data_IF_772317941266
#
_entry.id   IF_772317941266
#
_cell.length_a   1.000
_cell.length_b   1.000
_cell.length_c   1.000
_cell.angle_alpha   90.00
_cell.angle_beta   90.00
_cell.angle_gamma   90.00
#
_symmetry.space_group_name_H-M   'P 1'
#
loop_
_entity.id
_entity.type
_entity.pdbx_description
1 polymer ?
#
# COMPACT_ATOMS: atom_id res chain seq x y z
N UNK A 1 -24.87 -12.04 6.52
CA UNK A 1 -24.84 -13.39 6.91
C UNK A 1 -25.39 -14.04 5.45
N UNK A 2 -24.93 -14.02 4.51
CA UNK A 2 -25.83 -15.28 3.48
C UNK A 2 -25.24 -16.87 3.29
N UNK A 3 -26.10 -17.63 3.69
CA UNK A 3 -26.46 -18.78 3.17
C UNK A 3 -25.93 -19.05 1.84
N UNK A 4 -25.04 -19.89 1.54
CA UNK A 4 -25.00 -20.42 0.07
C UNK A 4 -25.25 -21.88 0.25
N UNK A 5 -25.88 -22.44 -0.14
CA UNK A 5 -26.36 -24.18 -0.67
C UNK A 5 -25.66 -24.42 -1.65
N UNK A 6 -24.94 -25.24 -1.34
CA UNK A 6 -23.90 -25.91 -2.97
C UNK A 6 -24.10 -27.70 -2.40
N UNK A 7 -25.03 -28.40 -3.11
CA UNK A 7 -25.36 -29.60 -3.19
C UNK A 7 -25.95 -29.31 -1.33
N UNK A 8 -25.74 -30.21 -0.69
CA UNK A 8 -26.10 -30.70 0.40
C UNK A 8 -25.52 -29.93 1.67
N UNK A 9 -24.58 -29.21 1.24
CA UNK A 9 -23.89 -28.79 2.26
C UNK A 9 -24.22 -27.16 2.21
N UNK A 10 -24.44 -26.33 3.27
CA UNK A 10 -24.40 -24.99 3.91
C UNK A 10 -23.03 -24.54 3.88
N UNK A 11 -22.71 -23.77 2.94
CA UNK A 11 -21.77 -22.88 3.49
C UNK A 11 -21.60 -21.18 4.18
N UNK A 12 -21.60 -20.90 5.02
CA UNK A 12 -21.57 -19.80 5.72
C UNK A 12 -20.65 -18.57 5.11
N UNK A 13 -20.72 -18.10 4.20
CA UNK A 13 -19.81 -16.86 3.50
C UNK A 13 -19.87 -15.82 4.32
N UNK A 14 -18.84 -15.48 5.13
CA UNK A 14 -18.26 -14.25 5.79
C UNK A 14 -17.80 -13.55 4.60
N UNK A 15 -18.74 -12.77 3.98
CA UNK A 15 -18.42 -11.49 3.50
C UNK A 15 -17.48 -10.75 4.32
N UNK A 16 -16.51 -10.44 3.79
CA UNK A 16 -15.44 -8.87 4.62
C UNK A 16 -15.91 -8.04 3.27
N UNK A 17 -16.58 -7.22 3.63
CA UNK A 17 -16.79 -5.71 3.30
C UNK A 17 -15.66 -5.41 2.55
N UNK A 18 -15.34 -5.46 1.01
CA UNK A 18 -14.59 -4.58 0.59
C UNK A 18 -14.38 -3.49 0.71
N UNK A 19 -13.16 -3.18 1.71
CA UNK A 19 -12.80 -1.58 2.43
C UNK A 19 -12.86 -0.61 1.04
N UNK A 20 -12.08 -1.10 -0.15
CA UNK A 20 -11.82 -0.19 -1.42
C UNK A 20 -12.74 -0.14 -2.37
N UNK A 21 -14.16 -0.13 -1.53
CA UNK A 21 -15.20 -0.13 -2.97
C UNK A 21 -16.22 0.93 -2.40
N UNK A 22 -16.90 1.55 -3.50
CA UNK A 22 -17.83 2.67 -2.77
C UNK A 22 -17.16 4.22 -2.60
N UNK A 23 -15.49 4.17 -2.36
CA UNK A 23 -15.30 4.96 -1.81
C UNK A 23 -15.36 6.57 -2.16
N UNK A 24 -15.90 7.96 -1.57
CA UNK A 24 -16.05 8.82 -2.04
C UNK A 24 -15.29 9.59 -1.16
N UNK A 25 -15.38 11.25 -2.14
CA UNK A 25 -14.43 12.35 -1.87
C UNK A 25 -15.42 12.99 -0.20
N UNK A 26 -14.99 13.29 0.68
CA UNK A 26 -15.44 13.91 1.44
C UNK A 26 -16.19 14.83 1.35
N UNK A 27 -17.17 15.41 2.01
CA UNK A 27 -17.73 16.79 2.10
C UNK A 27 -18.07 17.78 3.29
N UNK A 28 -16.21 17.74 3.43
CA UNK A 28 -15.69 18.49 4.93
C UNK A 28 -15.27 20.42 4.33
N UNK A 29 -15.66 20.71 3.32
CA UNK A 29 -15.36 22.16 2.82
C UNK A 29 -13.81 22.18 2.42
N UNK A 30 -12.83 21.08 1.77
CA UNK A 30 -11.61 21.09 1.75
C UNK A 30 -11.49 20.61 0.30
N UNK A 31 -10.64 20.87 -0.25
CA UNK A 31 -9.92 20.68 -1.48
C UNK A 31 -9.47 19.17 -1.59
N UNK A 32 -10.09 18.31 -2.33
CA UNK A 32 -9.27 17.23 -2.52
C UNK A 32 -9.14 16.74 -4.10
N UNK A 33 -7.61 16.08 -4.55
CA UNK A 33 -7.52 15.72 -5.90
C UNK A 33 -6.68 14.08 -5.58
N UNK A 34 -6.83 14.13 -7.20
CA UNK A 34 -6.94 12.14 -6.92
C UNK A 34 -5.48 11.98 -8.00
N UNK A 35 -4.69 11.49 -7.23
CA UNK A 35 -2.95 11.06 -8.44
C UNK A 35 -3.66 10.39 -9.60
N UNK A 36 -3.09 10.74 -10.33
CA UNK A 36 -2.77 10.06 -11.73
C UNK A 36 -2.48 8.72 -12.27
N UNK A 37 -2.75 7.71 -13.06
CA UNK A 37 -2.40 6.42 -12.77
C UNK A 37 -1.44 6.81 -13.70
N UNK A 38 -0.02 5.91 -13.40
CA UNK A 38 0.81 6.24 -14.30
C UNK A 38 0.84 5.49 -15.85
N UNK A 39 0.28 5.01 -16.02
CA UNK A 39 -0.88 4.74 -17.78
C UNK A 39 -0.54 5.78 -18.29
N UNK A 40 -1.72 6.84 -17.53
CA UNK A 40 -2.12 8.11 -18.17
C UNK A 40 -1.40 9.55 -18.19
N UNK A 41 -0.17 9.26 -17.30
CA UNK A 41 0.73 10.19 -17.36
C UNK A 41 1.69 9.47 -18.72
N UNK A 42 2.34 8.20 -18.58
CA UNK A 42 3.47 8.01 -19.46
C UNK A 42 2.77 7.32 -21.01
N UNK A 43 1.54 7.03 -21.15
CA UNK A 43 0.97 6.24 -22.09
C UNK A 43 1.59 4.77 -22.37
N UNK A 44 2.89 4.67 -21.93
CA UNK A 44 3.67 3.45 -21.80
C UNK A 44 4.22 3.40 -20.29
N UNK A 45 4.28 1.72 -19.58
CA UNK A 45 5.19 1.56 -18.22
C UNK A 45 6.23 0.65 -19.24
N UNK A 46 7.45 1.12 -19.24
CA UNK A 46 8.35 -0.41 -19.04
C UNK A 46 8.35 -1.33 -18.44
N UNK A 47 8.55 -1.95 -17.78
CA UNK A 47 8.46 -3.11 -16.64
C UNK A 47 9.40 -4.12 -17.59
N UNK A 48 10.47 -4.01 -17.35
CA UNK A 48 11.88 -5.05 -17.77
C UNK A 48 11.49 -5.71 -17.09
N UNK A 49 10.80 -7.01 -17.79
CA UNK A 49 11.20 -8.34 -17.46
C UNK A 49 11.01 -8.90 -15.86
N UNK A 50 10.25 -8.72 -15.23
CA UNK A 50 9.62 -9.14 -14.01
C UNK A 50 8.31 -10.06 -14.62
N UNK A 51 8.39 -11.47 -13.82
CA UNK A 51 7.22 -12.10 -13.64
C UNK A 51 6.22 -12.15 -12.48
N UNK A 52 6.54 -10.31 -12.11
CA UNK A 52 5.24 -10.02 -10.91
C UNK A 52 5.39 -8.46 -10.93
N UNK A 53 3.65 -8.43 -10.92
CA UNK A 53 3.34 -7.13 -10.62
C UNK A 53 4.01 -5.95 -11.04
N UNK A 54 5.47 -4.92 -10.58
CA UNK A 54 5.84 -4.48 -10.18
C UNK A 54 4.74 -3.50 -9.55
N UNK A 55 4.50 -3.12 -7.93
CA UNK A 55 3.32 -2.14 -7.48
C UNK A 55 3.30 -1.13 -8.63
N UNK A 56 2.08 -0.74 -8.91
CA UNK A 56 2.06 0.42 -9.45
C UNK A 56 2.33 1.64 -8.37
N UNK A 57 2.82 1.64 -7.25
CA UNK A 57 3.45 2.62 -6.80
C UNK A 57 4.79 2.60 -7.64
N UNK A 58 5.46 4.13 -8.07
CA UNK A 58 6.46 4.42 -9.36
C UNK A 58 6.15 4.68 -10.55
N UNK A 59 6.34 5.69 -11.10
CA UNK A 59 6.77 5.77 -12.23
C UNK A 59 7.31 7.47 -12.24
N UNK A 60 6.66 8.59 -11.76
CA UNK A 60 7.45 9.69 -11.73
C UNK A 60 6.15 11.37 -10.63
N UNK A 61 5.79 10.42 -9.71
CA UNK A 61 5.92 11.74 -8.11
C UNK A 61 7.28 12.07 -7.57
N UNK A 62 8.17 12.56 -8.78
CA UNK A 62 9.81 12.44 -8.66
C UNK A 62 9.75 14.00 -7.78
N UNK A 63 9.27 14.94 -7.13
CA UNK A 63 9.26 15.98 -6.31
C UNK A 63 8.27 15.53 -4.92
N UNK A 64 8.84 15.26 -3.66
CA UNK A 64 8.00 15.08 -2.63
C UNK A 64 8.48 16.29 -1.82
N UNK A 65 9.42 16.87 -2.03
CA UNK A 65 9.56 17.89 -0.91
C UNK A 65 11.47 19.00 -1.21
N UNK A 66 11.80 19.86 -0.84
CA UNK A 66 13.01 20.22 -0.81
C UNK A 66 13.59 20.04 0.65
N UNK A 67 14.94 19.21 0.67
CA UNK A 67 15.12 19.10 1.58
C UNK A 67 16.95 20.63 1.65
N UNK A 68 16.51 20.93 3.11
CA UNK A 68 17.77 21.84 3.40
C UNK A 68 19.03 21.40 3.97
N UNK A 69 18.43 19.88 4.36
CA UNK A 69 20.41 19.50 5.12
C UNK A 69 21.27 18.98 3.58
N UNK A 70 20.30 18.94 2.36
CA UNK A 70 21.33 18.73 1.13
C UNK A 70 21.30 19.58 0.20
N UNK A 71 20.41 20.76 0.51
CA UNK A 71 20.15 21.85 -0.78
C UNK A 71 19.22 21.48 -2.15
N UNK A 72 19.22 20.34 -2.28
CA UNK A 72 18.50 19.79 -3.13
C UNK A 72 17.01 19.23 -3.41
N UNK A 73 16.09 19.29 -3.98
CA UNK A 73 15.02 18.68 -4.31
C UNK A 73 15.15 16.94 -4.52
N UNK A 74 14.61 16.77 -3.17
CA UNK A 74 14.81 15.08 -3.08
C UNK A 74 13.75 13.99 -3.50
N UNK A 75 13.54 13.91 -4.37
CA UNK A 75 12.33 12.57 -4.47
C UNK A 75 11.71 11.61 -3.25
N UNK A 76 12.77 11.48 -2.77
CA UNK A 76 13.09 10.70 -1.05
C UNK A 76 13.40 10.69 -0.06
N UNK A 77 13.28 10.44 0.92
CA UNK A 77 13.62 10.01 2.13
C UNK A 77 13.53 8.76 2.64
N UNK A 78 14.34 8.10 2.62
CA UNK A 78 14.67 6.43 3.79
C UNK A 78 14.20 6.97 5.38
N UNK A 79 13.19 6.30 5.23
CA UNK A 79 13.17 6.72 7.03
C UNK A 79 13.15 5.25 8.12
N UNK A 80 14.01 4.73 8.52
CA UNK A 80 13.61 3.55 10.15
C UNK A 80 12.37 3.89 10.32
N UNK A 81 11.39 3.02 10.37
CA UNK A 81 10.71 2.78 10.91
C UNK A 81 10.47 1.89 12.31
N UNK A 82 10.14 2.94 13.13
CA UNK A 82 10.38 2.72 14.63
C UNK A 82 9.71 1.46 15.15
N UNK A 83 9.87 0.82 15.99
CA UNK A 83 8.99 -0.11 16.18
C UNK A 83 7.84 -0.56 16.05
N UNK A 84 6.87 1.11 16.97
CA UNK A 84 5.33 1.66 16.91
C UNK A 84 4.96 1.47 15.13
N UNK A 85 5.71 2.29 14.42
CA UNK A 85 5.19 2.32 12.81
C UNK A 85 5.03 0.72 12.28
N UNK A 86 5.94 -0.23 12.63
CA UNK A 86 5.79 -1.89 12.08
C UNK A 86 5.10 -2.33 12.64
N UNK A 87 4.49 -2.57 13.91
CA UNK A 87 3.34 -3.11 14.88
C UNK A 87 1.84 -2.47 13.97
N UNK A 88 1.90 -0.65 14.12
CA UNK A 88 0.91 -0.39 13.20
C UNK A 88 0.39 -0.57 11.56
N UNK A 89 1.38 -1.15 10.80
CA UNK A 89 1.24 -1.65 9.61
C UNK A 89 0.60 -3.04 9.99
N UNK A 90 1.14 -3.98 10.48
CA UNK A 90 0.61 -5.42 10.77
C UNK A 90 -0.89 -4.96 11.41
N UNK A 91 -1.23 -3.84 12.08
CA UNK A 91 -2.39 -4.10 12.56
C UNK A 91 -3.57 -3.42 11.37
N UNK A 92 -2.99 -2.45 10.29
CA UNK A 92 -3.88 -2.12 9.37
C UNK A 92 -4.18 -3.31 8.71
N UNK A 93 -3.42 -4.17 8.70
CA UNK A 93 -3.10 -5.22 7.42
C UNK A 93 -4.38 -6.26 8.25
N UNK A 94 -4.50 -6.24 9.63
CA UNK A 94 -5.27 -7.24 10.13
C UNK A 94 -6.49 -6.75 10.14
N UNK A 95 -6.81 -4.95 9.98
CA UNK A 95 -7.72 -4.24 10.38
C UNK A 95 -8.39 -4.58 8.50
N UNK A 96 -7.82 -4.50 7.40
CA UNK A 96 -8.55 -4.96 6.26
C UNK A 96 -8.97 -6.14 6.08
N UNK A 97 -9.42 -6.62 6.72
CA UNK A 97 -9.69 -8.21 6.43
C UNK A 97 -10.53 -8.51 7.71
N UNK A 98 -10.85 -7.56 8.48
CA UNK A 98 -11.84 -7.66 9.76
C UNK A 98 -11.56 -8.51 10.84
N UNK A 99 -10.23 -8.45 10.98
CA UNK A 99 -9.46 -9.13 11.82
C UNK A 99 -9.47 -10.53 12.11
N UNK A 100 -9.98 -11.63 11.41
CA UNK A 100 -10.24 -12.57 11.16
C UNK A 100 -9.42 -13.82 10.82
N UNK A 101 -8.53 -13.29 10.54
CA UNK A 101 -7.23 -14.01 10.29
C UNK A 101 -6.81 -14.57 11.87
N UNK A 102 -6.15 -15.82 11.97
CA UNK A 102 -5.37 -16.20 13.14
C UNK A 102 -3.54 -15.94 12.58
N UNK A 103 -3.05 -15.37 14.18
CA UNK A 103 -1.92 -14.84 14.25
C UNK A 103 -0.66 -15.32 13.14
N UNK A 104 -0.85 -16.62 13.47
CA UNK A 104 -0.02 -17.57 12.43
C UNK A 104 1.63 -17.71 13.49
N UNK A 105 2.47 -18.53 13.67
CA UNK A 105 3.55 -19.39 13.83
C UNK A 105 5.02 -19.58 12.65
N UNK A 106 5.91 -19.12 13.07
CA UNK A 106 7.19 -19.43 12.23
C UNK A 106 7.54 -20.91 11.80
N UNK A 107 6.82 -21.24 10.68
CA UNK A 107 7.43 -22.96 10.35
C UNK A 107 8.86 -23.12 10.02
N UNK A 108 9.79 -21.87 9.69
CA UNK A 108 10.77 -22.59 8.71
C UNK A 108 11.77 -21.15 7.93
N UNK A 109 12.37 -21.24 6.80
CA UNK A 109 12.63 -20.82 6.20
C UNK A 109 12.71 -21.38 4.74
N UNK A 110 12.73 -20.79 3.44
CA UNK A 110 12.72 -21.16 2.20
C UNK A 110 13.45 -20.63 1.20
N UNK A 111 14.23 -20.59 -0.16
CA UNK A 111 14.32 -19.88 -1.53
C UNK A 111 13.77 -19.52 -2.08
N UNK A 112 13.33 -18.49 -2.65
CA UNK A 112 12.33 -18.50 -3.87
C UNK A 112 13.43 -18.42 -5.53
N UNK A 113 13.11 -19.14 -6.50
CA UNK A 113 13.73 -19.54 -7.20
C UNK A 113 14.12 -18.34 -8.11
N UNK A 114 13.33 -17.61 -7.72
CA UNK A 114 13.83 -16.01 -8.88
C UNK A 114 14.78 -15.28 -8.15
N UNK A 115 15.46 -15.69 -6.50
CA UNK A 115 16.13 -14.93 -5.76
C UNK A 115 16.85 -15.83 -4.77
N UNK A 116 17.48 -16.80 -5.22
CA UNK A 116 18.07 -18.21 -4.15
C UNK A 116 19.00 -17.81 -3.29
N UNK A 117 19.68 -16.50 -3.66
CA UNK A 117 20.72 -16.13 -2.66
C UNK A 117 20.02 -15.57 -1.27
N UNK A 118 18.63 -15.40 -1.53
CA UNK A 118 18.00 -14.81 -0.25
C UNK A 118 17.07 -15.94 0.87
N UNK A 119 16.90 -15.89 2.13
CA UNK A 119 16.52 -16.44 2.94
C UNK A 119 15.18 -16.09 2.88
N UNK A 120 14.06 -16.36 2.92
CA UNK A 120 12.95 -16.00 3.54
C UNK A 120 11.77 -16.71 4.37
N UNK A 121 11.56 -15.90 5.28
CA UNK A 121 10.79 -16.38 6.74
C UNK A 121 9.44 -17.83 6.16
N UNK A 122 9.16 -18.22 6.37
CA UNK A 122 7.75 -19.08 6.05
C UNK A 122 6.85 -19.00 7.29
N UNK A 123 5.69 -18.70 7.88
CA UNK A 123 4.58 -18.37 8.29
C UNK A 123 3.40 -19.83 8.04
N UNK A 124 2.68 -19.47 9.09
CA UNK A 124 1.09 -20.65 8.37
C UNK A 124 0.53 -20.16 7.95
N UNK A 125 0.13 -20.93 6.42
CA UNK A 125 -0.50 -20.54 5.24
C UNK A 125 -1.63 -19.70 5.99
N UNK A 126 -2.16 -18.37 5.19
CA UNK A 126 -3.39 -17.52 5.64
C UNK A 126 -3.46 -17.06 7.16
N UNK A 127 -2.38 -17.08 7.34
CA UNK A 127 -2.15 -16.25 9.07
C UNK A 127 -1.34 -15.03 8.82
N UNK A 128 -1.28 -14.25 9.97
CA UNK A 128 -1.63 -12.44 9.76
C UNK A 128 -0.07 -12.46 9.10
N UNK A 129 0.86 -13.04 10.60
CA UNK A 129 2.45 -12.99 9.97
C UNK A 129 2.49 -13.25 8.37
N UNK A 130 1.97 -14.50 7.99
CA UNK A 130 2.35 -14.80 6.30
C UNK A 130 2.03 -13.56 5.19
N UNK A 131 0.71 -12.95 5.85
CA UNK A 131 0.26 -11.68 5.33
C UNK A 131 1.27 -10.54 5.18
N UNK A 132 1.44 -10.31 6.84
CA UNK A 132 2.89 -9.14 6.87
C UNK A 132 4.37 -9.65 6.16
N UNK A 133 4.20 -10.96 6.64
CA UNK A 133 5.52 -11.09 6.08
C UNK A 133 5.83 -10.99 3.96
N UNK A 134 4.85 -11.02 4.07
CA UNK A 134 4.37 -11.30 1.94
C UNK A 134 4.48 -9.78 1.57
N UNK A 135 3.83 -8.99 2.43
CA UNK A 135 3.94 -7.49 2.12
C UNK A 135 5.36 -7.43 2.45
N UNK A 136 6.07 -7.07 3.51
CA UNK A 136 7.52 -6.89 3.96
C UNK A 136 8.70 -7.45 3.23
N UNK A 137 8.59 -9.04 2.90
CA UNK A 137 10.09 -9.98 2.78
C UNK A 137 10.12 -9.79 0.76
N UNK A 138 8.95 -9.51 0.14
CA UNK A 138 8.88 -9.30 -1.01
C UNK A 138 9.35 -8.21 -1.64
N UNK A 139 9.54 -6.70 -0.36
CA UNK A 139 9.61 -5.54 -0.75
C UNK A 139 9.09 -4.79 -1.65
N UNK A 140 7.77 -5.62 -1.34
CA UNK A 140 6.30 -5.90 -2.22
C UNK A 140 5.78 -4.19 -1.64
N UNK A 141 5.58 -4.11 -0.42
CA UNK A 141 5.34 -2.64 -0.02
C UNK A 141 5.89 -1.87 0.10
N UNK A 142 7.48 -2.09 -0.51
CA UNK A 142 8.48 -1.29 -0.69
C UNK A 142 9.16 -0.92 -1.83
N UNK A 143 10.26 -0.01 -1.66
CA UNK A 143 11.58 -0.31 -2.87
C UNK A 143 12.72 -0.23 -2.05
N UNK A 144 13.75 -1.29 -2.16
CA UNK A 144 14.90 -1.74 -2.29
C UNK A 144 15.87 -1.31 -1.12
N UNK A 145 15.23 -0.18 -0.57
CA UNK A 145 16.52 0.12 0.40
C UNK A 145 16.25 -0.43 2.08
N UNK A 146 17.45 -1.16 2.55
CA UNK A 146 17.23 -1.37 3.88
C UNK A 146 16.50 -2.48 4.65
N UNK A 147 15.73 -3.50 3.22
CA UNK A 147 15.03 -4.48 3.67
C UNK A 147 15.47 -5.19 4.38
N UNK A 148 14.49 -6.13 5.03
CA UNK A 148 14.47 -7.39 6.42
C UNK A 148 15.27 -8.83 5.33
N UNK A 149 15.29 -8.45 4.01
CA UNK A 149 16.16 -9.53 3.42
C UNK A 149 17.40 -9.05 3.39
N UNK A 150 17.90 -7.71 3.35
CA UNK A 150 19.62 -7.75 3.08
C UNK A 150 20.18 -7.72 4.96
N UNK A 151 19.23 -7.87 5.68
CA UNK A 151 19.41 -8.06 7.35
C UNK A 151 19.22 -7.34 8.42
N UNK A 152 18.17 -6.18 7.44
CA UNK A 152 17.88 -5.01 8.72
C UNK A 152 16.50 -5.32 9.39
N UNK A 153 16.43 -5.41 11.09
CA UNK A 153 15.33 -5.65 11.61
C UNK A 153 14.07 -5.41 11.50
N UNK A 154 13.22 -6.02 11.59
CA UNK A 154 11.65 -6.34 11.74
C UNK A 154 11.40 -7.01 13.26
N UNK A 155 10.92 -6.08 14.11
CA UNK A 155 10.05 -6.46 15.14
C UNK A 155 8.82 -6.90 15.40
N UNK A 156 7.99 -7.22 14.15
CA UNK A 156 6.82 -7.81 14.77
C UNK A 156 7.23 -9.43 14.21
N UNK A 157 8.10 -9.75 13.16
CA UNK A 157 8.57 -11.43 13.09
C UNK A 157 9.46 -11.55 14.20
N UNK A 158 10.19 -10.32 14.44
CA UNK A 158 11.34 -11.03 15.17
C UNK A 158 13.06 -11.38 14.57
N UNK A 159 12.88 -10.55 13.67
CA UNK A 159 13.75 -10.98 12.25
C UNK A 159 15.01 -10.05 12.66
N UNK A 160 16.21 -10.33 12.44
CA UNK A 160 17.36 -9.42 12.68
C UNK A 160 17.49 -8.77 13.88
N UNK A 161 17.18 -9.18 15.39
CA UNK A 161 16.97 -8.08 16.35
C UNK A 161 18.20 -7.00 17.20
N UNK A 162 19.72 -7.43 16.30
CA UNK A 162 20.63 -6.95 16.30
C UNK A 162 20.82 -5.68 15.58
N UNK A 163 20.15 -5.71 14.78
CA UNK A 163 20.34 -5.22 12.82
C UNK A 163 19.84 -3.38 13.45
N UNK A 164 19.90 -2.62 12.66
CA UNK A 164 19.07 -1.41 12.66
C UNK A 164 17.44 -2.32 12.04
N UNK A 165 16.67 -1.16 12.43
CA UNK A 165 15.19 -1.31 11.73
C UNK A 165 15.34 -0.77 10.50
N UNK A 166 14.46 -1.47 9.66
CA UNK A 166 14.21 -1.40 8.11
C UNK A 166 13.87 -0.16 7.92
N UNK A 167 13.69 -0.35 7.01
CA UNK A 167 13.25 2.01 6.38
C UNK A 167 12.37 1.59 5.40
N UNK A 168 11.09 2.63 5.40
CA UNK A 168 10.31 2.86 4.70
C UNK A 168 10.88 4.16 3.72
N UNK A 169 10.21 3.72 2.51
CA UNK A 169 10.21 4.58 1.44
C UNK A 169 9.32 4.93 0.99
N UNK A 170 8.23 5.65 1.22
CA UNK A 170 7.00 6.16 1.15
C UNK A 170 6.32 7.29 0.09
N UNK A 171 5.24 6.32 -0.88
CA UNK A 171 5.28 6.91 -1.96
C UNK A 171 3.61 6.60 -2.31
N UNK A 172 2.73 8.16 -2.53
CA UNK A 172 1.69 7.92 -3.05
C UNK A 172 1.34 6.92 -4.00
N UNK A 173 0.42 6.39 -3.70
CA UNK A 173 0.06 5.09 -4.94
C UNK A 173 -0.70 5.88 -6.40
N UNK A 174 -0.96 5.58 -7.15
CA UNK A 174 -1.69 5.94 -8.25
C UNK A 174 -3.17 5.88 -7.87
N UNK A 175 -3.77 6.48 -8.18
CA UNK A 175 -5.18 6.54 -8.45
C UNK A 175 -5.74 7.12 -6.51
N UNK A 176 -4.98 7.33 -5.83
CA UNK A 176 -5.14 8.07 -4.25
C UNK A 176 -5.68 9.22 -4.23
N UNK A 177 -6.80 9.60 -3.40
CA UNK A 177 -7.74 10.44 -3.15
C UNK A 177 -6.23 10.98 -2.06
N UNK A 178 -6.08 12.59 -1.81
CA UNK A 178 -5.12 13.39 -1.23
C UNK A 178 -5.83 14.71 -0.56
N UNK A 179 -5.41 15.08 0.18
CA UNK A 179 -6.19 16.41 1.16
C UNK A 179 -5.15 17.35 0.81
N UNK A 180 -5.95 18.57 -0.17
CA UNK A 180 -4.64 19.91 -0.23
C UNK A 180 -4.94 20.57 1.36
N UNK A 181 -3.61 20.68 1.36
CA UNK A 181 -3.50 21.69 2.65
C UNK A 181 -3.02 22.99 2.00
N UNK A 182 -2.53 23.32 1.35
CA UNK A 182 -1.74 24.60 0.66
C UNK A 182 -1.91 24.06 -1.01
N UNK A 183 -2.02 25.53 -1.35
CA UNK A 183 -1.64 25.89 -2.90
C UNK A 183 -0.42 26.43 -3.06
N UNK A 184 0.69 25.91 -3.50
CA UNK A 184 1.81 26.51 -3.67
C UNK A 184 1.92 26.79 -5.11
N UNK A 185 1.47 27.18 -5.82
CA UNK A 185 1.94 27.77 -7.21
C UNK A 185 1.66 26.35 -8.20
N UNK A 186 2.87 25.83 -8.72
CA UNK A 186 2.85 24.91 -9.42
C UNK A 186 2.48 23.23 -8.74
N UNK A 187 2.53 23.37 -7.28
CA UNK A 187 2.47 22.44 -6.55
C UNK A 187 0.93 22.57 -6.30
N UNK A 188 0.52 21.45 -4.84
CA UNK A 188 0.02 21.27 -4.31
C UNK A 188 0.60 20.67 -2.83
N UNK A 189 0.64 21.35 -1.49
CA UNK A 189 0.86 20.42 -0.36
C UNK A 189 -0.58 20.12 -0.18
N UNK A 190 0.28 18.89 0.43
CA UNK A 190 -0.36 17.42 0.68
C UNK A 190 -0.40 16.82 2.35
N UNK A 191 -1.74 16.65 2.56
CA UNK A 191 -1.57 16.04 4.06
C UNK A 191 -0.82 14.83 3.89
N UNK A 192 -0.18 13.75 4.94
CA UNK A 192 0.29 12.70 5.25
C UNK A 192 0.33 12.28 6.64
N UNK A 193 0.92 11.43 6.85
CA UNK A 193 0.78 10.81 8.46
C UNK A 193 2.57 10.94 8.80
N UNK A 194 2.85 11.51 9.88
CA UNK A 194 4.30 12.30 9.92
C UNK A 194 5.18 10.48 10.48
N UNK A 195 5.97 10.46 9.94
CA UNK A 195 6.85 9.24 10.10
C UNK A 195 7.71 9.42 11.17
N UNK A 196 7.80 10.76 11.61
CA UNK A 196 8.63 11.79 12.68
C UNK A 196 8.07 11.42 13.88
N UNK A 197 6.84 11.00 13.85
CA UNK A 197 5.91 10.97 15.57
C UNK A 197 5.67 9.00 14.71
N UNK A 198 4.83 8.79 16.86
CA UNK A 198 4.27 7.82 16.93
C UNK A 198 3.50 7.97 15.69
N UNK A 199 2.91 6.82 15.29
CA UNK A 199 1.45 6.17 14.59
C UNK A 199 0.12 6.95 15.21
N UNK A 200 -0.96 7.48 14.18
CA UNK A 200 -1.96 7.72 15.22
C UNK A 200 -2.82 5.90 15.12
N UNK A 201 -4.09 6.15 16.51
CA UNK A 201 -4.29 4.74 16.66
C UNK A 201 -5.27 4.78 15.60
N UNK A 202 -5.17 3.83 14.38
CA UNK A 202 -6.31 3.14 13.47
C UNK A 202 -7.16 4.01 13.36
N UNK A 203 -8.22 3.72 14.11
CA UNK A 203 -9.84 4.05 13.97
C UNK A 203 -9.80 5.92 14.41
N UNK A 204 -8.48 6.30 14.52
CA UNK A 204 -8.35 8.27 13.96
C UNK A 204 -8.32 8.42 12.06
N UNK A 205 -7.95 6.73 11.15
CA UNK A 205 -7.56 7.43 10.36
C UNK A 205 -8.88 6.67 9.19
N UNK A 206 -9.42 5.70 9.62
CA UNK A 206 -10.21 4.51 8.90
C UNK A 206 -11.57 5.72 8.28
N UNK A 207 -11.89 6.77 8.59
CA UNK A 207 -12.75 7.28 8.19
C UNK A 207 -12.06 8.68 7.28
N UNK A 208 -10.77 8.41 7.19
CA UNK A 208 -10.06 9.65 6.19
C UNK A 208 -9.18 8.88 5.09
N UNK A 209 -10.04 8.86 4.44
CA UNK A 209 -9.53 8.62 3.05
C UNK A 209 -8.18 8.65 2.50
N UNK A 210 -8.12 9.62 2.51
CA UNK A 210 -7.14 10.47 2.11
C UNK A 210 -5.52 10.16 2.95
N UNK A 211 -5.57 9.63 3.89
CA UNK A 211 -4.62 8.86 4.85
C UNK A 211 -3.92 7.79 4.44
N UNK A 212 -5.21 6.80 3.72
CA UNK A 212 -4.95 5.78 3.05
C UNK A 212 -4.86 5.85 1.52
N UNK A 213 -3.69 4.60 1.13
CA UNK A 213 -3.77 4.55 -0.20
C UNK A 213 -3.80 3.07 -0.42
N UNK A 214 -4.30 2.60 -1.88
CA UNK A 214 -4.73 1.10 -1.88
C UNK A 214 -3.80 0.54 -2.82
N UNK A 215 -2.88 -0.06 -2.57
CA UNK A 215 -2.09 -0.77 -3.06
C UNK A 215 -2.44 -1.15 -4.85
N UNK A 216 -1.61 -1.08 -5.76
CA UNK A 216 -2.46 -1.21 -6.96
C UNK A 216 -1.49 -1.94 -7.48
N UNK A 217 -1.37 -2.55 -8.77
CA UNK A 217 -0.56 -2.63 -9.41
C UNK A 217 -0.80 -2.64 -11.30
N UNK A 218 0.04 -2.17 -12.14
CA UNK A 218 -0.27 -2.17 -13.57
C UNK A 218 0.30 -2.86 -14.28
N UNK A 219 -0.54 -3.45 -15.03
CA UNK A 219 -0.15 -4.40 -16.32
C UNK A 219 -0.76 -4.14 -17.61
N UNK A 220 -0.10 -4.36 -18.96
CA UNK A 220 -0.52 -4.29 -19.80
C UNK A 220 -1.07 -5.34 -20.49
N UNK A 221 -2.13 -5.34 -21.11
CA UNK A 221 -3.06 -6.56 -21.81
C UNK A 221 -2.32 -6.72 -23.37
N UNK A 222 -2.63 -7.95 -24.05
CA UNK A 222 -2.05 -8.45 -25.29
C UNK A 222 -2.55 -7.38 -26.64
N UNK A 223 -3.85 -7.33 -26.39
CA UNK A 223 -4.09 -5.66 -27.49
C UNK A 223 -3.22 -4.44 -27.28
N UNK A 224 -2.61 -4.36 -26.23
CA UNK A 224 -1.41 -3.48 -25.56
C UNK A 224 -2.29 -2.08 -24.97
N UNK A 225 -3.54 -2.44 -24.24
CA UNK A 225 -4.06 -1.50 -23.58
C UNK A 225 -3.58 -2.12 -22.19
N UNK A 226 -3.84 -0.52 -21.19
CA UNK A 226 -3.28 -0.60 -19.42
C UNK A 226 -4.19 -1.47 -18.70
N UNK A 227 -4.29 -2.10 -17.60
CA UNK A 227 -5.13 -1.80 -16.64
C UNK A 227 -4.61 -1.87 -15.24
N UNK A 228 -5.43 -1.42 -13.80
CA UNK A 228 -5.09 -1.00 -13.43
C UNK A 228 -5.48 -1.59 -11.85
N UNK A 229 -4.97 -2.77 -11.55
CA UNK A 229 -5.71 -4.12 -10.71
C UNK A 229 -5.56 -3.57 -8.82
N UNK A 230 -5.79 -4.33 -8.12
CA UNK A 230 -5.68 -4.71 -6.87
C UNK A 230 -4.81 -5.55 -6.69
N UNK A 231 -3.37 -5.20 -5.68
CA UNK A 231 -2.20 -5.61 -5.33
C UNK A 231 -2.46 -6.85 -5.05
N UNK A 232 -1.63 -8.06 -5.25
CA UNK A 232 -2.50 -9.49 -5.03
C UNK A 232 -2.63 -10.06 -3.88
N UNK A 233 -1.16 -9.56 -3.23
CA UNK A 233 -1.54 -10.20 -1.81
C UNK A 233 -2.89 -10.46 -0.84
N UNK A 234 -3.36 -9.07 -1.08
CA UNK A 234 -4.46 -9.45 -0.26
C UNK A 234 -5.53 -10.53 -0.98
N UNK A 235 -5.59 -10.61 -1.79
CA UNK A 235 -6.39 -11.63 -3.31
C UNK A 235 -5.65 -12.92 -2.92
N UNK A 236 -4.71 -13.08 -2.12
CA UNK A 236 -4.32 -14.43 -2.09
C UNK A 236 -4.89 -14.98 -0.63
N UNK A 237 -4.49 -13.61 0.42
CA UNK A 237 -5.05 -14.15 1.53
C UNK A 237 -7.10 -14.53 1.45
N UNK A 238 -7.37 -13.37 0.94
CA UNK A 238 -8.49 -13.47 0.46
C UNK A 238 -9.71 -14.83 -0.55
N UNK A 239 -8.61 -15.32 -1.03
CA UNK A 239 -8.81 -16.73 -1.71
C UNK A 239 -8.54 -17.67 -0.53
N UNK A 240 -7.75 -18.16 0.27
CA UNK A 240 -7.35 -19.06 1.12
C UNK A 240 -8.31 -19.03 1.65
N UNK A 241 -9.52 -17.94 2.27
CA UNK A 241 -10.28 -17.96 3.53
C UNK A 241 -11.69 -17.96 2.54
N UNK A 242 -12.03 -18.08 1.31
CA UNK A 242 -13.04 -18.09 0.82
C UNK A 242 -14.24 -16.64 0.54
N UNK A 243 -12.86 -15.51 0.81
CA UNK A 243 -13.36 -14.38 1.11
C UNK A 243 -13.37 -12.90 -0.37
N UNK A 244 -14.26 -12.30 -0.46
CA UNK A 244 -14.31 -11.06 -1.43
C UNK A 244 -12.80 -10.52 -1.35
N UNK A 245 -12.49 -10.50 -2.84
CA UNK A 245 -10.86 -9.83 -2.63
C UNK A 245 -11.82 -8.52 -2.44
N UNK A 246 -10.15 -7.91 -2.23
CA UNK A 246 -10.08 -6.27 -1.75
C UNK A 246 -8.67 -5.95 -1.56
N UNK A 247 -8.42 -4.52 -2.11
CA UNK A 247 -7.24 -3.96 -1.50
C UNK A 247 -6.61 -3.94 -0.67
N UNK A 248 -4.91 -3.91 -0.75
CA UNK A 248 -4.15 -3.71 0.48
C UNK A 248 -3.85 -2.28 0.80
N UNK A 249 -4.64 -1.61 2.04
CA UNK A 249 -4.32 -0.50 2.57
C UNK A 249 -3.02 -0.38 2.38
N UNK A 250 -1.89 1.14 2.64
CA UNK A 250 -1.13 1.54 2.78
C UNK A 250 -1.10 2.73 3.44
N UNK A 251 -0.43 3.25 4.46
CA UNK A 251 -0.95 4.71 5.18
C UNK A 251 0.16 5.44 3.96
N UNK A 252 -0.79 6.82 3.83
CA UNK A 252 -0.15 7.81 3.45
C UNK A 252 0.95 8.41 4.51
N UNK A 253 2.05 8.44 3.83
CA UNK A 253 3.28 9.17 5.28
C UNK A 253 4.02 10.05 4.64
N UNK A 254 5.00 10.66 5.07
CA UNK A 254 5.76 11.56 4.61
C UNK A 254 6.81 12.25 6.41
N UNK A 255 8.06 12.61 6.05
CA UNK A 255 8.47 13.13 7.40
C UNK A 255 8.01 14.71 7.37
N UNK A 256 7.38 15.17 8.44
CA UNK A 256 6.61 16.00 9.02
C UNK A 256 5.48 16.46 8.51
N UNK A 257 4.69 15.15 8.20
CA UNK A 257 3.01 14.58 7.70
C UNK A 257 2.57 15.83 6.92
N UNK A 258 3.64 16.56 5.58
CA UNK A 258 2.86 16.70 4.79
C UNK A 258 3.99 16.63 3.69
N UNK A 259 3.51 16.02 2.55
CA UNK A 259 4.59 16.26 0.98
C UNK A 259 3.91 17.08 0.19
N UNK A 260 4.73 17.38 -0.99
CA UNK A 260 4.27 18.45 -2.35
C UNK A 260 3.96 17.66 -3.54
N UNK A 261 2.85 17.95 -4.46
CA UNK A 261 2.67 16.80 -5.18
C UNK A 261 2.25 17.90 -6.50
N UNK A 262 3.05 17.16 -7.31
CA UNK A 262 2.77 18.58 -8.50
C UNK A 262 1.45 18.72 -9.18
N UNK A 263 0.62 19.84 -9.57
CA UNK A 263 -0.98 19.82 -9.89
C UNK A 263 -1.02 19.00 -11.16
N UNK A 264 0.18 18.59 -12.12
CA UNK A 264 -0.15 18.20 -13.17
C UNK A 264 0.19 16.44 -13.14
N UNK A 265 -0.08 16.40 -11.99
CA UNK A 265 0.23 14.71 -11.64
C UNK A 265 -1.35 14.34 -10.96
N UNK A 266 -1.97 15.72 -11.03
CA UNK A 266 -3.21 15.27 -10.23
C UNK A 266 -4.55 15.66 -10.73
N UNK A 267 -5.82 15.26 -10.57
CA UNK A 267 -6.67 15.71 -11.12
C UNK A 267 -7.48 16.37 -9.90
N UNK A 268 -8.47 17.60 -9.89
CA UNK A 268 -9.47 17.86 -8.73
C UNK A 268 -10.45 16.74 -8.53
N UNK A 269 -10.62 16.78 -7.20
CA UNK A 269 -12.13 15.75 -6.79
C UNK A 269 -13.15 16.74 -6.48
N UNK A 270 -14.40 16.62 -6.66
CA UNK A 270 -15.90 17.38 -6.49
C UNK A 270 -16.24 16.58 -4.95
N UNK A 271 -16.56 17.30 -3.94
CA UNK A 271 -17.40 16.60 -3.07
C UNK A 271 -18.15 15.93 -3.01
N UNK A 272 -18.11 14.38 -2.28
CA UNK A 272 -19.09 13.34 -2.53
C UNK A 272 -18.92 12.53 -3.76
N UNK A 273 -18.14 13.11 -4.71
CA UNK A 273 -17.65 12.69 -5.84
C UNK A 273 -17.40 11.03 -5.62
N UNK A 274 -17.36 9.99 -5.98
CA UNK A 274 -17.48 8.75 -5.91
C UNK A 274 -15.91 8.55 -6.81
N UNK A 275 -14.58 7.54 -6.22
CA UNK A 275 -14.01 7.55 -6.93
C UNK A 275 -13.48 6.24 -6.80
N UNK A 276 -12.38 5.79 -7.43
CA UNK A 276 -11.77 4.29 -7.92
C UNK A 276 -10.20 4.84 -7.41
N UNK A 277 -9.52 3.93 -6.81
CA UNK A 277 -7.96 3.66 -6.95
C UNK A 277 -7.65 2.31 -7.93
N UNK A 278 -8.93 1.75 -8.71
CA UNK A 278 -8.20 1.18 -9.92
C UNK A 278 -8.82 1.68 -10.92
N UNK A 279 -8.79 1.31 -11.99
CA UNK A 279 -8.93 1.21 -13.38
C UNK A 279 -9.47 -0.09 -14.04
N UNK A 280 -10.59 -0.46 -13.64
CA UNK A 280 -11.27 -1.78 -14.44
C UNK A 280 -11.19 -2.31 -15.97
N UNK A 281 -11.00 -3.26 -15.95
CA UNK A 281 -11.02 -4.14 -17.24
C UNK A 281 -12.23 -3.44 -18.11
N UNK A 282 -12.17 -2.68 -19.30
CA UNK A 282 -13.16 -2.35 -20.12
C UNK A 282 -13.38 -3.89 -21.11
#
# INVERSE_FOLDING_TARGET
MRTIQIGDELYQQTFITAKDVGLKVPDDGRLYVQTLHDCQIFGRIVVATAPYAVPAICGDVRCVWYDPKFGENRAYTEYALSRAWQFYLRDLWRWSIDDLIPYGVWEGTYKNWSNPDITFDKYTVGSLLEFYDNMIQDARAFTDSRNVQGGYRDQVTGRNMSMPDYEWRTKSTTGNLLRVVRDLGIYYEVEALDLSKPPPPLASIIDKPWLLHWATETGKRSDGSFYVSRFPQHKVIARVHGWTESGVPIPNTSLGGTYQILKRRVKTMQPGQSYSPYIPVK
#
